data_IF_456607575463
#
_entry.id   IF_456607575463
#
_cell.length_a   1.000
_cell.length_b   1.000
_cell.length_c   1.000
_cell.angle_alpha   90.00
_cell.angle_beta   90.00
_cell.angle_gamma   90.00
#
_symmetry.space_group_name_H-M   'P 1'
#
loop_
_entity.id
_entity.type
_entity.pdbx_description
1 polymer ?
#
# COMPACT_ATOMS: atom_id res chain seq x y z
N UNK A 1 35.31 10.09 18.55
CA UNK A 1 35.80 8.03 18.62
C UNK A 1 34.42 7.69 18.81
N UNK A 2 33.58 6.84 17.95
CA UNK A 2 32.43 6.60 18.36
C UNK A 2 33.33 4.45 18.12
N UNK A 3 32.98 3.86 18.79
CA UNK A 3 32.91 2.48 18.80
C UNK A 3 31.70 1.62 18.60
N UNK A 4 31.53 2.06 17.32
CA UNK A 4 30.28 1.40 16.29
C UNK A 4 30.61 -0.28 16.68
N UNK A 5 30.19 -1.10 17.79
CA UNK A 5 29.95 -2.62 17.80
C UNK A 5 29.29 -2.81 16.43
N UNK A 6 29.68 -2.95 15.34
CA UNK A 6 28.64 -3.64 14.15
C UNK A 6 28.08 -5.27 15.31
N UNK A 7 27.22 -5.39 15.26
CA UNK A 7 26.61 -6.53 15.99
C UNK A 7 27.26 -7.73 14.72
N UNK A 8 27.03 -9.02 15.22
CA UNK A 8 27.86 -10.15 13.80
C UNK A 8 26.10 -10.02 13.59
N UNK A 9 25.80 -9.95 12.11
CA UNK A 9 24.49 -9.92 11.59
C UNK A 9 23.84 -11.13 11.59
N UNK A 10 24.92 -12.05 11.67
CA UNK A 10 23.88 -13.66 11.84
C UNK A 10 23.25 -13.46 13.21
N UNK A 11 23.77 -12.94 14.25
CA UNK A 11 22.74 -12.75 15.50
C UNK A 11 21.63 -11.99 15.27
N UNK A 12 22.11 -10.45 14.65
CA UNK A 12 20.75 -9.29 14.38
C UNK A 12 19.90 -10.52 13.49
N UNK A 13 20.50 -10.98 12.75
CA UNK A 13 19.04 -11.30 11.95
C UNK A 13 18.05 -12.44 12.80
N UNK A 14 18.92 -13.26 13.26
CA UNK A 14 18.06 -14.42 14.73
C UNK A 14 17.35 -13.83 15.13
N UNK A 15 17.78 -12.31 15.89
CA UNK A 15 17.08 -11.68 17.04
C UNK A 15 15.44 -10.84 15.95
N UNK A 16 15.87 -10.65 14.60
CA UNK A 16 14.85 -9.90 14.04
C UNK A 16 13.78 -11.25 13.43
N UNK A 17 14.00 -11.95 13.09
CA UNK A 17 13.08 -13.39 12.96
C UNK A 17 12.42 -13.96 13.94
N UNK A 18 13.38 -14.17 15.26
CA UNK A 18 12.55 -14.52 16.77
C UNK A 18 10.94 -12.95 16.88
N UNK A 19 11.62 -11.91 16.88
CA UNK A 19 10.82 -11.01 16.83
C UNK A 19 9.61 -11.00 16.10
N UNK A 20 9.58 -11.18 15.04
CA UNK A 20 8.86 -11.22 14.02
C UNK A 20 7.61 -12.27 14.09
N UNK A 21 8.49 -13.73 14.49
CA UNK A 21 7.40 -15.07 14.67
C UNK A 21 6.85 -14.68 16.61
N UNK A 22 7.65 -13.78 17.31
CA UNK A 22 6.79 -13.73 18.80
C UNK A 22 5.80 -12.98 18.19
N UNK A 23 5.61 -11.28 17.32
CA UNK A 23 4.49 -10.50 16.77
C UNK A 23 3.48 -11.77 15.93
N UNK A 24 3.89 -12.28 15.22
CA UNK A 24 2.62 -13.35 14.20
C UNK A 24 2.40 -14.39 15.09
N UNK A 25 2.87 -14.47 16.36
CA UNK A 25 2.29 -15.75 17.52
C UNK A 25 1.20 -15.20 18.43
N UNK A 26 1.09 -13.58 18.43
CA UNK A 26 0.62 -13.06 19.76
C UNK A 26 -0.16 -12.26 18.81
N UNK A 27 -0.33 -11.54 17.06
CA UNK A 27 -1.63 -11.34 16.44
C UNK A 27 -2.56 -12.84 16.62
N UNK A 28 -1.34 -14.36 16.06
CA UNK A 28 -2.78 -15.57 16.18
C UNK A 28 -3.45 -15.90 17.18
N UNK A 29 -2.66 -15.12 18.51
CA UNK A 29 -3.03 -16.40 19.66
C UNK A 29 -4.81 -15.13 19.81
N UNK A 30 -4.95 -13.63 19.45
CA UNK A 30 -5.48 -12.63 19.38
C UNK A 30 -7.12 -13.09 18.22
N UNK A 31 -6.48 -13.97 17.60
CA UNK A 31 -7.55 -14.58 16.87
C UNK A 31 -7.50 -13.92 14.79
N UNK A 32 -6.49 -13.61 14.87
CA UNK A 32 -6.21 -12.79 13.32
C UNK A 32 -4.81 -14.25 13.23
N UNK A 33 -5.20 -14.39 12.12
CA UNK A 33 -4.15 -15.97 11.26
C UNK A 33 -3.21 -14.83 11.01
N UNK A 34 -2.12 -15.16 11.67
CA UNK A 34 -0.48 -13.95 10.93
C UNK A 34 0.76 -15.14 10.99
N UNK A 35 1.72 -14.64 10.06
CA UNK A 35 2.93 -15.48 10.24
C UNK A 35 3.80 -14.22 9.70
N UNK A 36 5.11 -15.07 9.60
CA UNK A 36 6.21 -14.07 9.19
C UNK A 36 6.64 -13.72 7.97
N UNK A 37 6.16 -15.01 7.59
CA UNK A 37 5.98 -14.63 5.74
C UNK A 37 4.27 -15.70 4.75
N UNK A 38 3.78 -14.95 4.64
CA UNK A 38 2.55 -15.52 3.99
C UNK A 38 2.24 -15.26 2.45
N UNK A 39 1.99 -16.70 2.03
CA UNK A 39 2.03 -16.94 0.32
C UNK A 39 0.44 -16.59 0.08
N UNK A 40 0.20 -15.90 -1.02
CA UNK A 40 -0.88 -15.62 -1.64
C UNK A 40 -1.67 -14.26 -0.55
N UNK A 41 -1.34 -13.74 0.71
CA UNK A 41 -1.83 -12.66 1.46
C UNK A 41 -2.95 -13.53 2.14
N UNK A 42 -2.91 -15.12 2.25
CA UNK A 42 -4.13 -15.74 3.06
C UNK A 42 -4.07 -15.52 5.17
N UNK A 43 -2.84 -14.99 5.05
CA UNK A 43 -2.64 -14.64 6.48
C UNK A 43 -2.42 -13.07 6.26
N UNK A 44 -2.01 -11.96 7.66
CA UNK A 44 -1.16 -11.40 8.24
C UNK A 44 0.48 -11.36 8.09
N UNK A 45 0.97 -10.26 7.47
CA UNK A 45 2.39 -11.09 7.22
C UNK A 45 3.55 -9.91 7.96
N UNK A 46 3.86 -10.80 9.12
CA UNK A 46 4.85 -9.84 9.98
C UNK A 46 6.37 -9.93 9.44
N UNK A 47 6.40 -8.79 8.44
CA UNK A 47 8.16 -9.30 7.66
C UNK A 47 8.84 -7.52 7.77
N UNK A 48 9.90 -7.82 7.91
CA UNK A 48 11.52 -6.90 8.32
C UNK A 48 10.85 -5.71 6.60
N UNK A 49 11.13 -4.33 6.36
CA UNK A 49 11.14 -3.34 5.22
C UNK A 49 11.72 -3.75 4.14
N UNK A 50 13.10 -4.47 3.96
CA UNK A 50 13.81 -4.84 2.82
C UNK A 50 13.03 -6.26 2.06
N UNK A 51 12.24 -6.42 2.65
CA UNK A 51 11.59 -8.13 2.28
C UNK A 51 10.75 -8.00 1.44
N UNK A 52 9.53 -6.72 1.07
CA UNK A 52 8.75 -6.93 -0.30
C UNK A 52 9.57 -6.71 -1.10
N UNK A 53 10.35 -5.74 -1.26
CA UNK A 53 11.22 -5.18 -2.46
C UNK A 53 11.89 -6.62 -3.13
N UNK A 54 11.82 -7.88 -2.27
CA UNK A 54 12.73 -9.16 -2.75
C UNK A 54 12.00 -10.03 -3.07
N UNK A 55 10.73 -9.88 -3.15
CA UNK A 55 9.88 -11.35 -3.73
C UNK A 55 9.92 -11.83 -4.92
N UNK A 56 10.28 -12.63 -6.14
CA UNK A 56 10.04 -12.97 -6.91
C UNK A 56 8.36 -13.05 -7.51
N UNK A 57 7.83 -13.42 -6.15
CA UNK A 57 6.37 -14.01 -6.43
C UNK A 57 5.13 -13.03 -6.15
N UNK A 58 5.56 -11.76 -6.04
CA UNK A 58 4.98 -10.89 -5.95
C UNK A 58 3.91 -10.68 -6.96
N UNK A 59 4.81 -10.88 -8.55
CA UNK A 59 3.65 -10.73 -9.60
C UNK A 59 3.86 -12.25 -10.81
N UNK A 60 4.12 -13.46 -10.16
CA UNK A 60 4.24 -14.56 -10.71
C UNK A 60 3.79 -15.79 -9.88
N UNK A 61 2.34 -15.96 -10.26
CA UNK A 61 1.62 -17.20 -10.07
C UNK A 61 0.14 -17.59 -10.94
N UNK A 62 0.65 -17.83 -12.36
CA UNK A 62 -0.08 -18.74 -13.23
C UNK A 62 0.62 -19.55 -13.95
N UNK A 63 1.65 -21.30 -13.29
CA UNK A 63 1.10 -22.25 -14.25
C UNK A 63 1.62 -23.42 -13.45
N UNK A 64 1.80 -23.65 -12.10
CA UNK A 64 1.96 -25.32 -11.20
C UNK A 64 1.11 -25.14 -10.06
N UNK A 65 -0.41 -25.64 -10.50
CA UNK A 65 -1.29 -26.58 -9.63
C UNK A 65 -2.25 -27.38 -10.91
N UNK A 66 -1.39 -28.62 -11.20
CA UNK A 66 -1.87 -29.65 -11.69
C UNK A 66 -1.08 -30.05 -11.33
N UNK A 67 -0.32 -30.71 -10.59
CA UNK A 67 0.56 -31.75 -9.94
C UNK A 67 0.96 -31.61 -8.68
N UNK A 68 0.72 -32.92 -7.92
CA UNK A 68 1.88 -33.64 -6.74
C UNK A 68 0.83 -32.32 -5.77
N UNK A 69 -0.88 -32.92 -5.03
CA UNK A 69 -1.02 -33.53 -3.82
C UNK A 69 -0.37 -34.46 -3.45
N UNK A 70 0.87 -34.60 -2.68
CA UNK A 70 1.35 -35.72 -1.76
C UNK A 70 2.10 -35.19 -0.88
N UNK A 71 1.97 -35.70 0.24
CA UNK A 71 3.06 -35.23 1.60
C UNK A 71 3.37 -33.94 2.26
N UNK A 72 2.51 -33.79 2.86
CA UNK A 72 3.18 -33.28 4.21
C UNK A 72 2.61 -33.86 5.94
N UNK A 73 2.98 -35.30 5.93
CA UNK A 73 2.33 -34.95 7.21
C UNK A 73 2.61 -34.84 8.53
N UNK A 74 2.85 -34.11 9.13
CA UNK A 74 3.59 -33.78 10.19
C UNK A 74 3.17 -34.54 11.59
N UNK A 75 3.98 -35.85 11.87
CA UNK A 75 3.85 -36.49 13.20
C UNK A 75 3.87 -35.94 14.20
N UNK A 76 2.52 -36.27 15.21
CA UNK A 76 2.44 -35.75 16.76
C UNK A 76 3.36 -36.45 17.04
N UNK A 77 4.04 -36.33 18.05
CA UNK A 77 4.93 -37.79 19.36
C UNK A 77 4.84 -36.81 20.06
N UNK A 78 4.49 -37.31 21.25
CA UNK A 78 4.37 -36.97 22.76
C UNK A 78 5.63 -37.23 23.23
N UNK A 79 5.67 -36.78 24.59
CA UNK A 79 6.23 -36.97 25.74
C UNK A 79 6.77 -35.85 26.76
N UNK A 80 6.27 -35.61 27.76
CA UNK A 80 7.46 -35.48 29.11
C UNK A 80 6.79 -33.62 29.27
N UNK A 81 6.08 -33.24 30.11
CA UNK A 81 5.93 -32.77 31.71
C UNK A 81 7.52 -31.76 32.02
N UNK A 82 7.42 -30.85 32.04
CA UNK A 82 8.39 -29.69 32.97
C UNK A 82 7.04 -28.43 33.48
N UNK A 83 7.09 -28.76 34.41
CA UNK A 83 6.69 -27.50 35.62
C UNK A 83 6.14 -26.50 35.00
N UNK A 84 5.29 -25.46 35.37
CA UNK A 84 4.55 -24.08 35.71
C UNK A 84 5.81 -23.28 36.18
N UNK A 85 6.37 -22.36 35.31
CA UNK A 85 7.14 -21.17 36.04
C UNK A 85 6.68 -20.13 35.08
N UNK A 86 6.15 -19.06 35.67
CA UNK A 86 5.83 -18.03 35.86
C UNK A 86 6.65 -17.81 34.53
N UNK A 87 6.51 -16.66 33.77
CA UNK A 87 7.16 -16.02 32.77
C UNK A 87 8.30 -14.99 33.01
N UNK A 88 9.55 -15.86 33.18
CA UNK A 88 10.34 -15.36 32.99
C UNK A 88 11.02 -13.61 32.42
N UNK A 89 10.48 -12.46 33.39
CA UNK A 89 10.84 -11.13 33.15
C UNK A 89 12.29 -11.16 31.86
N UNK A 90 12.02 -11.12 30.71
CA UNK A 90 13.06 -10.49 29.92
C UNK A 90 14.19 -9.65 30.44
N UNK A 91 14.74 -9.58 31.05
CA UNK A 91 15.54 -9.07 32.06
C UNK A 91 16.81 -8.80 30.66
N UNK A 92 16.67 -8.51 30.11
CA UNK A 92 17.81 -7.38 29.13
C UNK A 92 17.18 -6.74 28.14
N UNK A 93 17.18 -5.31 28.60
CA UNK A 93 16.29 -4.39 27.59
C UNK A 93 17.66 -4.01 26.90
N UNK A 94 18.05 -4.91 26.05
CA UNK A 94 17.88 -4.44 24.39
C UNK A 94 17.28 -3.91 23.71
N UNK A 95 16.75 -2.77 23.41
CA UNK A 95 15.40 -1.99 22.75
C UNK A 95 16.43 -2.68 20.84
N UNK A 96 15.84 -3.97 20.75
CA UNK A 96 15.63 -4.57 19.97
C UNK A 96 14.95 -3.64 18.57
N UNK A 97 15.74 -2.69 18.15
CA UNK A 97 15.04 -1.47 16.98
C UNK A 97 15.05 -2.07 15.94
N UNK A 98 14.23 -2.88 15.30
CA UNK A 98 13.87 -3.35 13.98
C UNK A 98 12.37 -2.45 13.19
N UNK A 99 13.05 -1.84 11.84
CA UNK A 99 11.76 -1.67 10.95
C UNK A 99 11.00 -3.18 10.39
N UNK A 100 9.69 -2.98 10.99
CA UNK A 100 8.89 -3.64 10.50
C UNK A 100 7.74 -3.35 9.47
N UNK A 101 7.71 -4.42 8.42
CA UNK A 101 6.44 -3.98 7.51
C UNK A 101 5.19 -5.40 8.09
N UNK A 102 4.11 -4.40 8.25
CA UNK A 102 3.11 -5.43 8.00
C UNK A 102 1.80 -5.30 7.15
N UNK A 103 1.66 -6.48 7.15
CA UNK A 103 0.80 -6.23 5.43
C UNK A 103 -0.74 -7.59 5.99
N UNK A 104 -1.57 -7.01 5.40
CA UNK A 104 -2.62 -7.49 5.83
C UNK A 104 -2.60 -8.97 4.50
N UNK A 105 -4.09 -9.89 5.20
CA UNK A 105 -4.29 -10.76 4.30
C UNK A 105 -5.06 -10.06 3.39
N UNK A 106 -5.70 -10.64 1.82
CA UNK A 106 -6.44 -10.00 1.18
C UNK A 106 -8.40 -10.14 2.40
N UNK A 107 -9.01 -8.57 2.53
CA UNK A 107 -10.14 -8.63 2.89
C UNK A 107 -10.90 -8.16 2.29
N UNK A 108 -12.38 -8.63 2.37
CA UNK A 108 -13.51 -8.02 1.71
C UNK A 108 -13.80 -7.14 2.46
N UNK A 109 -14.74 -6.06 1.34
CA UNK A 109 -15.30 -4.78 2.17
C UNK A 109 -16.36 -5.19 2.99
N UNK A 110 -17.03 -6.34 3.01
CA UNK A 110 -18.36 -6.91 3.25
C UNK A 110 -18.23 -7.51 4.63
N UNK A 111 -17.10 -8.03 4.88
CA UNK A 111 -16.57 -8.07 6.27
C UNK A 111 -16.32 -7.15 6.76
N UNK A 112 -16.17 -7.88 8.28
CA UNK A 112 -15.81 -6.63 9.38
C UNK A 112 -14.03 -6.33 9.35
N UNK A 113 -13.48 -5.48 8.37
CA UNK A 113 -12.22 -5.45 8.20
C UNK A 113 -11.89 -4.18 9.73
N UNK A 114 -13.02 -3.96 9.93
CA UNK A 114 -12.57 -2.83 11.16
C UNK A 114 -11.96 -3.60 12.42
N UNK A 115 -12.60 -4.28 12.72
CA UNK A 115 -12.29 -5.25 13.73
C UNK A 115 -10.94 -5.89 14.02
N UNK A 116 -10.93 -6.71 12.41
CA UNK A 116 -9.85 -7.47 11.98
C UNK A 116 -7.89 -6.08 12.56
N UNK A 117 -8.50 -4.90 11.80
CA UNK A 117 -7.50 -3.91 11.50
C UNK A 117 -7.12 -3.80 13.71
N UNK A 118 -8.41 -3.26 14.42
CA UNK A 118 -8.15 -3.18 15.60
C UNK A 118 -7.36 -4.11 16.38
N UNK A 119 -7.88 -5.25 16.41
CA UNK A 119 -7.38 -6.48 17.17
C UNK A 119 -5.70 -6.40 16.57
N UNK A 120 -5.27 -6.01 15.94
CA UNK A 120 -3.70 -5.70 15.27
C UNK A 120 -3.17 -5.22 16.19
N UNK A 121 -3.71 -3.73 15.29
CA UNK A 121 -3.29 -2.62 16.68
C UNK A 121 -2.85 -2.38 18.10
N UNK A 122 -4.07 -3.58 18.33
CA UNK A 122 -4.42 -3.59 19.82
C UNK A 122 -2.87 -4.31 20.10
N UNK A 123 -3.08 -5.64 19.79
CA UNK A 123 -2.21 -6.91 19.90
C UNK A 123 -0.78 -6.19 19.97
N UNK A 124 -0.35 -5.21 19.20
CA UNK A 124 0.79 -4.82 18.78
C UNK A 124 1.56 -3.70 19.85
N UNK A 125 0.13 -2.65 20.17
CA UNK A 125 0.39 -2.09 21.57
C UNK A 125 0.69 -2.86 22.48
N UNK A 126 0.27 -3.68 22.82
CA UNK A 126 0.24 -4.52 24.02
C UNK A 126 1.57 -4.96 23.96
N UNK A 127 2.00 -5.67 23.37
CA UNK A 127 3.96 -5.99 23.03
C UNK A 127 4.68 -5.48 22.68
N UNK A 128 4.35 -3.59 22.87
CA UNK A 128 5.26 -2.91 22.51
C UNK A 128 5.14 -1.29 22.21
N UNK A 129 5.59 -0.58 21.88
CA UNK A 129 5.64 0.48 21.11
C UNK A 129 5.70 0.92 19.65
N UNK A 130 4.73 1.40 19.15
CA UNK A 130 4.90 1.79 17.50
C UNK A 130 5.47 3.18 17.71
N UNK A 131 6.78 3.15 16.92
CA UNK A 131 7.26 4.26 16.57
C UNK A 131 7.61 4.18 15.09
N UNK A 132 6.62 5.41 14.57
CA UNK A 132 6.89 5.79 13.10
C UNK A 132 8.10 6.62 12.68
N UNK A 133 9.05 6.78 11.81
CA UNK A 133 9.91 7.40 10.92
C UNK A 133 9.55 7.90 9.77
N UNK A 134 9.84 9.27 9.32
CA UNK A 134 9.94 9.99 8.12
C UNK A 134 9.58 8.80 7.05
N UNK A 135 10.48 8.11 7.12
CA UNK A 135 10.27 6.66 6.05
C UNK A 135 9.22 5.73 6.09
N UNK A 136 8.41 6.07 7.27
CA UNK A 136 7.15 5.02 7.50
C UNK A 136 5.82 5.22 6.16
N UNK A 137 5.42 4.46 5.28
CA UNK A 137 4.59 5.10 4.72
C UNK A 137 3.18 3.66 4.88
N UNK A 138 1.89 4.44 4.94
CA UNK A 138 0.98 2.70 4.78
C UNK A 138 0.36 3.05 2.93
N UNK A 139 0.32 1.93 3.01
CA UNK A 139 -0.17 1.54 1.27
C UNK A 139 -1.58 0.95 1.70
N UNK A 140 -2.27 1.07 0.58
CA UNK A 140 -3.48 0.36 0.22
C UNK A 140 -3.80 -0.17 -0.81
N UNK A 141 -4.07 -1.68 -1.18
CA UNK A 141 -4.23 -1.64 -2.28
C UNK A 141 -5.58 -2.37 -2.41
N UNK A 142 -6.22 -2.07 -3.77
CA UNK A 142 -7.79 -2.22 -3.76
C UNK A 142 -8.41 -2.49 -4.90
N UNK A 143 -9.05 -3.68 -4.91
CA UNK A 143 -9.48 -4.22 -6.39
C UNK A 143 -11.37 -4.25 -6.39
N UNK A 144 -11.70 -3.75 -7.17
CA UNK A 144 -13.09 -3.77 -7.56
C UNK A 144 -14.01 -5.31 -7.26
N UNK A 145 -13.09 -6.28 -7.35
CA UNK A 145 -14.28 -7.45 -6.87
C UNK A 145 -13.01 -8.01 -5.75
N UNK A 146 -14.09 -9.25 -4.75
CA UNK A 146 -13.48 -10.06 -4.53
C UNK A 146 -12.51 -11.15 -4.74
N UNK A 147 -12.93 -11.29 -5.94
CA UNK A 147 -12.30 -12.81 -6.70
C UNK A 147 -11.25 -11.90 -7.71
N UNK A 148 -10.88 -12.90 -8.47
CA UNK A 148 -9.63 -12.83 -9.47
C UNK A 148 -10.01 -11.94 -10.61
N UNK A 149 -11.49 -11.20 -10.83
CA UNK A 149 -12.08 -10.46 -11.96
C UNK A 149 -11.18 -9.50 -12.19
N UNK A 150 -10.78 -9.03 -13.15
CA UNK A 150 -9.88 -7.44 -12.89
C UNK A 150 -10.31 -6.76 -13.29
N UNK A 151 -10.06 -5.33 -12.78
CA UNK A 151 -10.84 -3.54 -13.16
C UNK A 151 -10.90 -3.98 -14.61
N UNK A 152 -12.50 -3.56 -15.04
CA UNK A 152 -12.68 -3.51 -16.58
C UNK A 152 -12.21 -2.15 -16.87
N UNK A 153 -11.58 -2.35 -18.53
CA UNK A 153 -11.52 -0.70 -18.79
C UNK A 153 -12.25 0.57 -18.22
N UNK A 154 -13.40 0.54 -18.49
CA UNK A 154 -14.25 1.34 -17.81
C UNK A 154 -14.43 1.68 -16.65
N UNK A 155 -13.67 0.63 -16.08
CA UNK A 155 -13.40 1.35 -14.54
C UNK A 155 -12.33 1.69 -14.01
N UNK A 156 -11.62 1.61 -14.70
CA UNK A 156 -9.72 2.17 -15.21
C UNK A 156 -9.89 3.61 -15.60
N UNK A 157 -10.96 3.90 -16.70
CA UNK A 157 -11.45 5.02 -16.87
C UNK A 157 -11.44 6.10 -15.90
N UNK A 158 -12.64 5.15 -15.16
CA UNK A 158 -12.90 6.31 -14.13
C UNK A 158 -12.25 6.06 -13.24
N UNK A 159 -11.38 5.94 -12.98
CA UNK A 159 -10.29 5.66 -11.62
C UNK A 159 -9.29 6.21 -12.48
N UNK A 160 -8.68 6.77 -13.63
CA UNK A 160 -7.78 7.60 -13.97
C UNK A 160 -8.51 8.95 -14.21
N UNK A 161 -10.07 9.46 -14.32
CA UNK A 161 -10.23 10.52 -14.03
C UNK A 161 -10.29 11.08 -12.79
N UNK A 162 -10.52 10.45 -11.84
CA UNK A 162 -10.41 10.72 -10.63
C UNK A 162 -9.42 10.76 -9.76
N UNK A 163 -8.30 10.07 -10.04
CA UNK A 163 -6.70 10.76 -9.71
C UNK A 163 -6.51 11.86 -10.47
N UNK A 164 -7.04 12.19 -11.64
CA UNK A 164 -6.54 13.95 -11.95
C UNK A 164 -7.51 14.57 -11.37
N UNK A 165 -8.75 14.34 -11.66
CA UNK A 165 -9.10 15.82 -11.27
C UNK A 165 -9.41 15.97 -9.59
N UNK A 166 -9.23 15.26 -8.89
CA UNK A 166 -8.52 14.99 -7.42
C UNK A 166 -7.48 15.17 -7.06
N UNK A 167 -6.14 15.81 -7.87
CA UNK A 167 -4.57 14.95 -7.45
C UNK A 167 -4.28 16.45 -6.17
N UNK A 168 -4.98 17.71 -6.83
CA UNK A 168 -4.69 18.28 -5.92
C UNK A 168 -5.18 18.37 -4.39
N UNK A 169 -6.71 17.81 -4.45
CA UNK A 169 -7.17 17.84 -2.73
C UNK A 169 -6.63 16.42 -2.56
N UNK A 170 -6.46 15.25 -3.04
CA UNK A 170 -5.26 14.31 -2.18
C UNK A 170 -4.27 14.57 -1.54
N UNK A 171 -3.63 15.83 -2.46
CA UNK A 171 -2.35 16.15 -1.74
C UNK A 171 -2.46 17.17 -0.89
N UNK A 172 -3.61 17.90 -0.46
CA UNK A 172 -3.94 19.14 0.49
C UNK A 172 -4.40 17.78 1.70
N UNK A 173 -4.60 16.50 1.72
CA UNK A 173 -5.32 15.94 2.88
C UNK A 173 -4.03 14.87 3.07
N UNK A 174 -2.72 15.27 2.80
CA UNK A 174 -1.44 15.00 3.26
C UNK A 174 -0.77 15.25 4.18
N UNK A 175 -0.50 15.15 4.97
CA UNK A 175 0.86 15.67 6.04
C UNK A 175 2.08 16.50 4.80
N UNK A 176 2.82 17.88 5.34
CA UNK A 176 3.52 18.64 4.40
C UNK A 176 4.66 17.40 3.79
N UNK A 177 5.00 16.69 5.28
CA UNK A 177 6.13 15.45 4.52
C UNK A 177 5.98 14.84 3.58
N UNK A 178 4.57 14.80 3.00
CA UNK A 178 4.14 13.35 2.31
C UNK A 178 3.89 14.30 1.28
N UNK A 179 3.32 15.47 1.05
CA UNK A 179 2.77 16.36 -0.34
C UNK A 179 3.56 16.58 -1.70
N UNK A 180 5.27 16.22 -1.51
CA UNK A 180 6.23 16.09 -2.32
C UNK A 180 7.02 14.85 -1.99
N UNK A 181 6.66 13.95 -1.69
CA UNK A 181 7.41 12.77 -1.31
C UNK A 181 7.15 12.42 -2.79
N UNK A 182 8.90 12.13 -3.19
CA UNK A 182 9.70 11.53 -4.17
C UNK A 182 9.54 9.78 -4.39
N UNK A 183 9.10 9.23 -3.13
CA UNK A 183 8.67 7.45 -3.41
C UNK A 183 7.06 7.21 -3.59
N UNK A 184 5.86 8.47 -3.97
CA UNK A 184 4.66 8.70 -3.81
C UNK A 184 4.33 10.06 -4.71
N UNK A 185 5.12 10.21 -5.77
CA UNK A 185 4.79 11.59 -6.23
C UNK A 185 3.39 12.03 -7.14
N UNK A 186 2.82 12.70 -7.27
CA UNK A 186 1.66 13.06 -8.37
C UNK A 186 1.72 12.56 -9.40
N UNK A 187 1.11 11.39 -9.96
CA UNK A 187 1.08 10.45 -10.72
C UNK A 187 0.71 11.58 -12.52
N UNK A 188 0.27 12.89 -12.29
CA UNK A 188 0.89 14.22 -12.94
C UNK A 188 1.96 15.06 -13.18
N UNK A 189 2.82 14.81 -11.88
CA UNK A 189 4.17 15.43 -11.93
C UNK A 189 4.72 15.66 -13.03
N UNK A 190 5.29 16.46 -13.33
CA UNK A 190 6.74 16.59 -14.26
C UNK A 190 7.70 15.43 -14.39
N UNK A 191 7.21 14.96 -15.80
CA UNK A 191 8.34 13.59 -15.71
C UNK A 191 7.70 12.09 -15.03
N UNK A 192 6.78 11.98 -15.02
CA UNK A 192 5.77 11.07 -13.98
C UNK A 192 4.63 10.19 -14.86
N UNK A 193 4.14 10.91 -15.78
CA UNK A 193 3.43 10.39 -16.78
C UNK A 193 4.09 10.95 -18.34
N UNK A 194 3.15 9.70 -19.48
CA UNK A 194 3.71 10.56 -20.47
C UNK A 194 3.62 11.91 -20.75
N UNK A 195 4.20 12.73 -21.45
CA UNK A 195 4.46 14.11 -21.76
C UNK A 195 3.06 14.55 -22.45
N UNK A 196 2.36 13.87 -23.06
CA UNK A 196 0.67 14.29 -24.13
C UNK A 196 -0.08 14.57 -22.89
N UNK A 197 -0.07 13.79 -21.74
CA UNK A 197 -0.87 13.06 -20.64
C UNK A 197 -0.46 14.31 -20.04
N UNK A 198 0.78 14.45 -19.22
CA UNK A 198 0.86 15.54 -18.51
C UNK A 198 0.82 17.21 -19.16
N UNK A 199 0.56 17.38 -20.73
CA UNK A 199 0.44 18.90 -21.30
C UNK A 199 -1.11 18.75 -21.19
N UNK A 200 -1.75 18.00 -21.46
CA UNK A 200 -3.10 18.22 -20.95
C UNK A 200 -4.08 17.98 -19.81
N UNK A 201 -3.16 17.61 -19.00
CA UNK A 201 -3.72 17.68 -17.39
C UNK A 201 -2.84 19.20 -17.05
N UNK A 202 -1.87 19.91 -17.64
CA UNK A 202 -2.02 21.34 -17.17
C UNK A 202 -2.20 22.46 -17.85
N UNK A 203 -3.06 21.89 -19.39
CA UNK A 203 -3.93 22.81 -19.77
C UNK A 203 -5.44 22.94 -19.48
N UNK A 204 -5.68 22.17 -18.39
CA UNK A 204 -7.28 22.07 -17.98
C UNK A 204 -7.78 23.26 -17.58
N UNK A 205 -6.89 24.38 -16.94
CA UNK A 205 -7.27 25.92 -16.55
C UNK A 205 -7.24 26.60 -17.63
N UNK A 206 -6.95 26.36 -18.92
CA UNK A 206 -7.29 26.95 -20.26
C UNK A 206 -8.14 26.16 -21.22
N UNK A 207 -8.86 25.03 -21.34
CA UNK A 207 -8.92 24.45 -21.65
C UNK A 207 -10.02 23.40 -20.64
N UNK A 208 -10.40 22.63 -20.59
CA UNK A 208 -11.17 21.59 -19.60
C UNK A 208 -10.64 20.33 -19.37
N UNK A 209 -11.28 19.50 -18.33
CA UNK A 209 -11.30 18.11 -18.36
C UNK A 209 -11.15 16.83 -19.42
N UNK A 210 -12.22 17.66 -20.31
CA UNK A 210 -12.49 16.82 -21.58
C UNK A 210 -11.63 16.15 -22.80
N UNK A 211 -10.83 16.86 -22.87
CA UNK A 211 -10.04 16.72 -23.83
C UNK A 211 -8.52 15.25 -22.99
N UNK A 212 -8.65 15.42 -21.76
CA UNK A 212 -7.70 14.38 -21.05
C UNK A 212 -8.49 13.28 -20.92
N UNK A 213 -9.79 13.37 -20.24
CA UNK A 213 -10.56 12.12 -19.81
C UNK A 213 -10.69 11.52 -21.57
N UNK A 214 -10.73 12.03 -22.64
CA UNK A 214 -10.95 11.24 -23.95
C UNK A 214 -9.14 10.65 -24.17
N UNK A 215 -8.63 10.78 -23.88
CA UNK A 215 -7.46 10.40 -23.55
C UNK A 215 -7.32 9.29 -22.65
N UNK A 216 -7.79 9.28 -21.62
CA UNK A 216 -7.79 7.77 -20.96
C UNK A 216 -8.83 6.94 -21.22
N UNK A 217 -9.96 7.51 -21.59
CA UNK A 217 -10.95 6.68 -23.11
C UNK A 217 -10.52 5.77 -24.04
N UNK A 218 -8.61 6.59 -24.52
CA UNK A 218 -8.46 5.14 -25.83
C UNK A 218 -8.17 4.22 -25.35
N UNK A 219 -7.56 4.17 -24.14
CA UNK A 219 -6.78 3.31 -23.57
C UNK A 219 -7.60 1.69 -23.72
N UNK A 220 -7.44 0.72 -24.09
CA UNK A 220 -8.22 -0.61 -24.43
C UNK A 220 -7.56 -1.58 -23.42
N UNK A 221 -6.03 -1.73 -23.11
CA UNK A 221 -5.67 -2.47 -22.31
C UNK A 221 -5.28 -1.94 -20.99
N UNK A 222 -5.33 -2.52 -20.13
CA UNK A 222 -4.90 -1.98 -18.71
C UNK A 222 -3.58 -2.29 -18.60
N UNK A 223 -2.56 -2.75 -19.20
CA UNK A 223 -0.75 -2.80 -19.18
C UNK A 223 -0.56 -1.74 -19.68
N UNK A 224 -1.25 -1.34 -20.45
CA UNK A 224 -1.07 0.27 -21.59
C UNK A 224 -0.64 1.47 -20.07
N UNK A 225 -1.89 1.23 -19.22
CA UNK A 225 -2.07 1.91 -18.30
C UNK A 225 -0.64 2.24 -17.42
N UNK A 226 0.24 1.36 -16.76
CA UNK A 226 1.47 0.98 -16.25
C UNK A 226 2.66 0.99 -17.19
N UNK A 227 2.34 1.22 -18.47
CA UNK A 227 3.52 1.03 -19.46
C UNK A 227 3.38 2.51 -20.50
N UNK A 228 2.24 3.05 -20.47
CA UNK A 228 2.25 3.90 -21.56
C UNK A 228 2.09 5.42 -20.22
N UNK A 229 0.93 5.40 -19.61
CA UNK A 229 0.33 6.28 -19.16
C UNK A 229 1.52 7.15 -17.93
N UNK A 230 1.11 6.29 -16.98
CA UNK A 230 1.99 6.12 -15.53
C UNK A 230 2.89 5.03 -15.01
N UNK A 231 4.43 5.27 -15.62
CA UNK A 231 5.19 4.22 -15.90
C UNK A 231 6.12 4.66 -14.95
N UNK A 232 6.23 5.21 -14.16
CA UNK A 232 6.75 5.27 -12.81
C UNK A 232 6.07 4.19 -11.65
N UNK A 233 7.46 3.95 -10.79
CA UNK A 233 6.36 2.54 -9.90
C UNK A 233 6.51 3.22 -8.47
N UNK A 234 7.27 4.76 -8.58
CA UNK A 234 6.73 5.92 -7.20
C UNK A 234 6.26 6.68 -7.64
N UNK A 235 4.70 6.45 -7.86
CA UNK A 235 3.69 6.89 -7.95
C UNK A 235 2.66 7.28 -6.37
N UNK A 236 1.60 8.11 -6.32
CA UNK A 236 0.74 8.05 -5.73
C UNK A 236 -0.64 7.11 -5.60
N UNK A 237 -0.55 7.07 -6.59
CA UNK A 237 -1.69 5.53 -7.40
C UNK A 237 -0.58 4.95 -8.12
N UNK A 238 -0.58 3.30 -8.08
CA UNK A 238 0.54 2.50 -8.74
C UNK A 238 -0.59 1.74 -9.30
N UNK A 239 -0.59 1.44 -10.37
CA UNK A 239 -0.94 0.23 -11.61
C UNK A 239 -0.15 -0.83 -11.14
N UNK A 240 1.27 -1.09 -11.05
CA UNK A 240 1.82 -2.49 -11.68
C UNK A 240 1.31 -3.56 -11.03
N UNK A 241 0.05 -3.63 -9.83
CA UNK A 241 -0.35 -4.88 -9.91
C UNK A 241 -1.76 -4.57 -10.23
N UNK A 242 -1.69 -4.47 -11.31
CA UNK A 242 -3.27 -4.71 -12.46
C UNK A 242 -3.38 -5.49 -13.36
N UNK A 243 -2.00 -6.29 -13.33
CA UNK A 243 -2.03 -7.54 -14.04
C UNK A 243 -1.60 -8.39 -13.61
N UNK A 244 -1.29 -8.44 -12.10
CA UNK A 244 -0.96 -9.25 -11.20
C UNK A 244 -2.52 -10.68 -10.79
N UNK A 245 -1.93 -11.64 -9.94
CA UNK A 245 -2.81 -12.51 -9.63
C UNK A 245 -3.91 -11.55 -8.50
N UNK A 246 -3.58 -10.68 -8.11
CA UNK A 246 -4.18 -9.39 -7.25
C UNK A 246 -4.85 -8.61 -7.80
N UNK A 247 -4.41 -7.94 -8.84
CA UNK A 247 -5.11 -7.10 -9.90
C UNK A 247 -5.80 -5.76 -9.05
N UNK A 248 -4.67 -5.15 -8.33
CA UNK A 248 -4.90 -3.97 -7.21
C UNK A 248 -4.34 -2.46 -8.36
N UNK A 249 -5.00 -1.45 -7.39
CA UNK A 249 -4.77 -0.31 -7.70
C UNK A 249 -4.06 -0.41 -6.32
N UNK A 250 -2.61 0.67 -6.16
CA UNK A 250 -2.16 0.75 -5.11
C UNK A 250 -2.41 2.34 -4.43
N UNK A 251 -2.77 2.57 -3.50
CA UNK A 251 -2.79 4.11 -2.84
C UNK A 251 -1.61 3.97 -1.83
N UNK A 252 -0.65 4.79 -2.27
CA UNK A 252 0.89 4.43 -1.82
C UNK A 252 1.24 6.35 -0.76
N UNK A 253 0.49 7.33 -1.04
CA UNK A 253 0.76 8.78 -0.79
C UNK A 253 0.51 8.85 0.73
N UNK A 254 -0.67 7.85 1.71
CA UNK A 254 -0.60 7.68 2.86
C UNK A 254 0.88 7.92 4.24
N UNK A 255 0.28 8.78 4.84
CA UNK A 255 1.76 8.48 5.49
C UNK A 255 1.91 7.42 6.46
N UNK A 256 2.66 6.74 7.53
CA UNK A 256 2.75 5.79 8.37
C UNK A 256 1.87 6.02 9.18
N UNK A 257 1.22 4.62 9.72
CA UNK A 257 0.27 4.78 10.74
C UNK A 257 0.84 4.11 12.31
N UNK A 258 0.33 4.65 13.30
CA UNK A 258 -0.06 4.59 14.79
C UNK A 258 -0.57 3.80 15.60
N UNK A 259 -2.05 3.49 14.97
CA UNK A 259 -2.87 3.04 15.30
C UNK A 259 -3.80 2.65 14.20
N UNK A 260 -4.94 1.91 14.78
CA UNK A 260 -5.69 1.05 14.36
C UNK A 260 -6.99 2.40 13.39
N UNK A 261 -7.33 3.05 14.61
CA UNK A 261 -8.21 4.25 13.78
C UNK A 261 -7.93 4.85 13.00
N UNK A 262 -6.44 5.43 12.58
CA UNK A 262 -5.61 6.01 11.33
C UNK A 262 -5.38 5.35 10.22
N UNK A 263 -5.19 4.06 10.74
CA UNK A 263 -5.16 2.58 9.58
C UNK A 263 -6.78 2.41 8.82
N UNK A 264 -7.58 2.37 9.49
CA UNK A 264 -8.50 2.23 9.31
C UNK A 264 -9.66 3.30 7.99
N UNK A 265 -8.90 4.61 8.85
CA UNK A 265 -9.50 6.15 7.89
C UNK A 265 -8.52 6.45 6.66
N UNK A 266 -7.62 5.42 6.45
CA UNK A 266 -6.27 5.40 5.40
C UNK A 266 -7.40 4.48 4.89
N UNK A 267 -7.75 3.26 5.03
CA UNK A 267 -8.13 2.07 4.73
C UNK A 267 -9.72 2.88 3.26
N UNK A 268 -10.72 3.46 4.81
CA UNK A 268 -11.90 3.84 4.10
C UNK A 268 -11.79 5.16 3.07
N UNK A 269 -10.90 5.93 3.23
CA UNK A 269 -10.64 7.14 2.25
C UNK A 269 -10.33 6.15 0.76
N UNK A 270 -9.27 5.47 0.81
CA UNK A 270 -8.53 4.29 -0.64
C UNK A 270 -10.80 3.71 -1.05
N UNK A 271 -10.82 2.98 -0.32
CA UNK A 271 -12.01 2.43 -0.52
C UNK A 271 -13.36 3.49 -0.87
N UNK A 272 -13.66 4.21 -0.52
CA UNK A 272 -14.61 5.20 -0.50
C UNK A 272 -14.27 5.76 -2.11
N UNK A 273 -12.85 6.38 -2.20
CA UNK A 273 -12.66 6.91 -3.55
C UNK A 273 -12.83 6.09 -4.63
N UNK A 274 -11.83 4.75 -4.85
CA UNK A 274 -11.97 3.97 -6.05
C UNK A 274 -13.47 3.38 -6.10
N UNK A 275 -14.34 3.37 -5.21
CA UNK A 275 -15.79 2.88 -5.31
C UNK A 275 -16.49 4.16 -6.25
N UNK A 276 -16.48 5.40 -5.82
CA UNK A 276 -17.02 6.09 -6.33
C UNK A 276 -16.82 6.68 -7.57
N UNK A 277 -14.93 6.56 -7.65
CA UNK A 277 -14.38 6.62 -9.17
C UNK A 277 -15.31 5.73 -10.41
N UNK A 278 -15.39 4.39 -9.73
CA UNK A 278 -16.35 3.40 -10.49
C UNK A 278 -17.39 3.69 -11.18
N UNK A 279 -18.33 4.52 -9.84
CA UNK A 279 -19.50 4.87 -10.15
C UNK A 279 -19.87 6.32 -10.67
N UNK A 280 -18.81 6.93 -11.04
CA UNK A 280 -19.18 7.95 -10.75
C UNK A 280 -19.35 8.64 -12.48
N UNK A 281 -20.77 9.88 -12.34
CA UNK A 281 -20.85 10.56 -14.21
C UNK A 281 -19.46 11.11 -14.11
N UNK A 282 -18.63 10.93 -14.98
CA UNK A 282 -17.66 12.08 -15.28
C UNK A 282 -18.39 12.71 -16.39
N UNK A 283 -19.24 12.96 -16.81
CA UNK A 283 -19.61 13.74 -17.78
C UNK A 283 -19.73 14.79 -17.16
N UNK A 284 -20.39 15.02 -15.88
CA UNK A 284 -21.17 16.16 -14.99
C UNK A 284 -19.85 17.33 -14.99
N UNK A 285 -18.52 16.49 -14.82
CA UNK A 285 -17.28 17.46 -14.71
C UNK A 285 -16.52 18.14 -15.91
N UNK A 286 -16.85 17.22 -16.94
CA UNK A 286 -15.93 17.35 -17.95
C UNK A 286 -15.67 18.64 -18.80
N UNK A 287 -16.89 19.90 -18.11
CA UNK A 287 -16.77 20.95 -19.12
C UNK A 287 -15.94 22.11 -18.01
N UNK A 288 -15.68 21.30 -16.52
CA UNK A 288 -14.95 22.20 -15.70
C UNK A 288 -13.44 22.29 -15.85
N UNK A 289 -12.95 23.42 -15.22
CA UNK A 289 -11.80 24.25 -15.81
C UNK A 289 -10.76 24.33 -14.72
N UNK A 290 -11.30 23.82 -13.41
CA UNK A 290 -10.49 23.13 -11.87
C UNK A 290 -10.70 21.88 -12.06
N UNK A 291 -9.53 22.15 -10.72
CA UNK A 291 -9.40 21.06 -9.99
C UNK A 291 -10.79 20.78 -8.75
N UNK A 292 -11.01 19.20 -8.73
CA UNK A 292 -11.45 19.80 -7.21
C UNK A 292 -11.01 19.91 -5.62
N UNK A 293 -11.48 20.55 -5.06
CA UNK A 293 -10.57 20.84 -3.58
C UNK A 293 -11.30 19.81 -2.48
N UNK A 294 -11.20 19.79 -1.56
CA UNK A 294 -10.87 19.22 -0.37
C UNK A 294 -12.33 18.81 -0.19
N UNK A 295 -13.31 19.64 -0.13
CA UNK A 295 -14.62 19.43 0.44
C UNK A 295 -15.36 18.32 -0.85
N UNK A 296 -15.52 18.68 -1.98
CA UNK A 296 -15.79 17.66 -3.03
C UNK A 296 -15.09 16.35 -2.79
N UNK A 297 -13.60 16.05 -2.24
CA UNK A 297 -13.11 14.89 -2.00
C UNK A 297 -14.17 13.90 -1.21
N UNK A 298 -14.27 15.17 -0.24
CA UNK A 298 -14.85 14.47 1.44
C UNK A 298 -16.12 13.67 0.91
N UNK A 299 -16.99 14.59 0.35
CA UNK A 299 -18.28 14.28 -0.48
C UNK A 299 -18.45 13.41 -1.03
N UNK A 300 -17.58 12.86 -1.90
CA UNK A 300 -16.97 11.67 -2.96
C UNK A 300 -16.80 10.80 -2.44
N UNK A 301 -15.94 10.71 -1.53
CA UNK A 301 -15.78 9.55 -0.63
C UNK A 301 -16.41 8.82 0.33
N UNK A 302 -17.27 10.14 1.12
CA UNK A 302 -18.45 9.46 1.61
C UNK A 302 -19.40 8.96 0.66
N UNK A 303 -20.09 9.34 -0.46
CA UNK A 303 -21.10 8.72 -1.23
C UNK A 303 -20.37 7.21 -1.83
N UNK A 304 -19.01 7.63 -2.26
CA UNK A 304 -18.45 5.49 -2.26
C UNK A 304 -18.39 4.81 -1.33
N UNK A 305 -18.33 5.07 0.29
CA UNK A 305 -18.30 4.05 1.10
C UNK A 305 -19.79 3.87 1.23
N UNK A 306 -20.70 5.00 1.07
CA UNK A 306 -22.60 4.46 1.09
C UNK A 306 -23.10 3.67 0.44
N UNK A 307 -21.96 3.54 -1.16
CA UNK A 307 -22.32 2.38 -1.86
C UNK A 307 -21.63 1.34 -1.59
N UNK A 308 -20.83 0.78 -0.94
CA UNK A 308 -20.21 -0.33 0.15
C UNK A 308 -21.27 -0.69 1.25
N UNK A 309 -20.80 -2.28 1.83
CA UNK A 309 -21.33 -2.78 2.57
C UNK A 309 -21.30 -1.71 4.42
N UNK A 310 -22.38 -1.78 4.88
CA UNK A 310 -22.51 -1.29 5.80
C UNK A 310 -21.26 -1.04 6.93
N UNK A 311 -20.32 -2.22 6.85
CA UNK A 311 -18.94 -2.37 7.42
C UNK A 311 -17.72 -0.81 7.04
N UNK A 312 -18.50 -0.33 5.95
CA UNK A 312 -17.93 0.70 5.34
C UNK A 312 -18.54 2.02 5.96
N UNK A 313 -19.59 2.13 6.13
CA UNK A 313 -20.06 3.47 6.32
C UNK A 313 -20.08 4.01 7.98
N UNK A 314 -19.92 5.31 7.73
CA UNK A 314 -19.70 6.25 9.03
C UNK A 314 -18.16 6.20 9.63
N UNK A 315 -17.29 5.57 8.47
CA UNK A 315 -16.21 6.02 9.06
C UNK A 315 -16.08 7.42 9.09
N UNK A 316 -15.79 8.12 7.74
CA UNK A 316 -15.56 9.26 7.20
C UNK A 316 -16.63 10.28 7.59
N UNK A 317 -16.28 10.91 8.94
CA UNK A 317 -17.67 12.14 9.35
C UNK A 317 -17.12 13.76 8.12
N UNK A 318 -15.52 13.96 8.55
CA UNK A 318 -15.44 15.20 7.93
C UNK A 318 -13.98 14.78 7.68
N UNK A 319 -13.33 15.01 6.02
CA UNK A 319 -12.28 15.64 6.23
C UNK A 319 -11.80 17.21 5.70
N UNK A 320 -10.71 17.13 6.53
CA UNK A 320 -9.63 18.17 6.61
C UNK A 320 -8.37 18.50 5.71
N UNK A 321 -8.28 19.77 5.40
CA UNK A 321 -6.77 20.27 4.51
C UNK A 321 -5.57 19.97 6.01
N UNK A 322 -4.57 19.74 5.17
CA UNK A 322 -3.22 19.13 6.41
C UNK A 322 -2.53 20.65 5.90
N UNK A 323 -2.87 21.71 6.53
CA UNK A 323 -2.05 23.08 6.15
C UNK A 323 -0.76 23.17 6.34
N UNK A 324 0.19 21.96 6.88
CA UNK A 324 1.37 21.74 6.51
C UNK A 324 2.05 21.73 5.31
N UNK A 325 3.36 22.37 5.72
CA UNK A 325 3.55 22.40 4.51
C UNK A 325 5.34 21.47 4.07
N UNK A 326 5.41 21.33 3.06
CA UNK A 326 6.93 20.33 2.32
C UNK A 326 7.66 20.99 2.92
N UNK A 327 8.80 20.34 3.64
CA UNK A 327 9.66 20.66 4.34
C UNK A 327 11.05 20.34 3.48
N UNK A 328 11.33 21.70 2.87
CA UNK A 328 12.58 21.57 1.44
C UNK A 328 13.57 20.62 1.38
N UNK A 329 13.23 19.66 0.75
CA UNK A 329 14.58 18.54 0.36
C UNK A 329 15.84 18.83 0.55
N UNK A 330 16.81 19.05 0.89
CA UNK A 330 18.23 18.83 0.51
C UNK A 330 19.01 18.47 -0.73
N UNK A 331 19.75 19.01 -1.14
CA UNK A 331 20.36 18.21 -2.13
C UNK A 331 21.03 17.29 -2.05
N UNK A 332 21.34 16.83 -0.83
CA UNK A 332 21.91 15.94 -0.15
C UNK A 332 21.08 14.32 -0.16
N UNK A 333 19.81 15.02 0.23
CA UNK A 333 18.42 14.13 0.15
C UNK A 333 18.17 13.45 -0.88
N UNK A 334 17.66 14.43 -2.00
CA UNK A 334 17.48 13.95 -3.20
C UNK A 334 18.41 13.55 -3.92
N UNK A 335 19.78 13.32 -3.79
CA UNK A 335 20.78 12.05 -4.38
C UNK A 335 20.85 11.38 -3.96
N UNK A 336 20.44 10.79 -1.74
CA UNK A 336 20.98 9.95 -1.70
C UNK A 336 19.20 9.03 -2.01
N UNK A 337 18.41 9.61 -2.48
CA UNK A 337 16.81 8.97 -2.67
C UNK A 337 17.01 8.05 -4.32
N UNK A 338 17.81 9.51 -5.11
CA UNK A 338 18.59 9.03 -6.56
C UNK A 338 18.89 7.40 -6.84
N UNK A 339 19.94 7.77 -5.81
CA UNK A 339 21.24 6.31 -5.21
C UNK A 339 20.19 5.20 -5.36
N UNK A 340 18.89 5.64 -3.94
CA UNK A 340 18.18 4.26 -3.48
C UNK A 340 17.25 3.55 -4.50
N UNK A 341 16.55 4.73 -5.26
CA UNK A 341 16.08 4.63 -6.58
C UNK A 341 16.61 3.44 -7.62
N UNK A 342 17.45 4.58 -8.20
CA UNK A 342 18.71 3.13 -9.13
C UNK A 342 18.41 1.72 -8.27
N UNK A 343 18.93 1.89 -7.58
CA UNK A 343 19.47 0.23 -6.88
C UNK A 343 18.08 -0.56 -6.83
N UNK A 344 16.89 0.05 -6.12
CA UNK A 344 15.41 -0.22 -6.59
C UNK A 344 15.38 -0.99 -7.93
N UNK A 345 15.27 0.16 -8.75
CA UNK A 345 15.88 -0.41 -10.23
C UNK A 345 16.22 -1.48 -11.15
N UNK A 346 17.78 -1.38 -10.48
CA UNK A 346 18.25 -2.16 -11.13
C UNK A 346 18.42 -3.94 -10.34
N UNK A 347 17.47 -3.60 -8.67
CA UNK A 347 16.92 -4.72 -7.98
C UNK A 347 15.79 -5.80 -9.07
N UNK A 348 14.92 -4.44 -9.53
CA UNK A 348 13.87 -5.19 -10.50
C UNK A 348 14.43 -5.87 -11.61
N UNK A 349 15.43 -4.94 -12.23
CA UNK A 349 15.95 -5.22 -13.69
C UNK A 349 16.30 -6.88 -13.65
N UNK A 350 17.07 -7.14 -13.05
CA UNK A 350 18.05 -7.90 -12.86
C UNK A 350 17.37 -9.58 -12.72
N UNK A 351 15.85 -9.14 -12.27
CA UNK A 351 15.02 -10.60 -11.97
C UNK A 351 14.15 -10.87 -13.08
N UNK A 352 13.36 -9.86 -14.02
CA UNK A 352 12.89 -9.83 -15.74
C UNK A 352 13.94 -11.22 -16.56
N UNK A 353 15.28 -10.48 -16.39
CA UNK A 353 16.52 -11.23 -17.09
C UNK A 353 16.47 -12.85 -16.41
N UNK A 354 16.26 -12.94 -15.62
CA UNK A 354 16.76 -14.50 -14.93
C UNK A 354 15.37 -15.37 -14.99
N UNK A 355 14.35 -14.87 -15.03
CA UNK A 355 12.81 -14.95 -15.40
C UNK A 355 12.94 -15.78 -17.32
N UNK A 356 13.38 -15.01 -17.47
CA UNK A 356 13.21 -15.50 -19.40
C UNK A 356 14.68 -16.01 -19.36
N UNK A 357 15.11 -17.09 -18.35
CA UNK A 357 16.13 -18.29 -18.81
C UNK A 357 15.48 -19.94 -18.12
N UNK A 358 14.83 -19.77 -18.00
CA UNK A 358 13.78 -21.14 -17.22
C UNK A 358 12.99 -21.70 -17.59
#
# INVERSE_FOLDING_TARGET
MELLFKPNEALATRSREAVRSAIAKEVTAAGIVAGVISQDYQAWSIMDEPTLDERKDFCIQRARHAATAAHARILYDSAASFATTAPRAIANKSTLTGRLEIVSRRIGSNVDWRAEISTVFDTLSRIGEIKLTTGCSMHVHVSPSAGKTPCTPKQMHGILKAIAYMDHAITDIVPGSRKENEWAASNFSPGKCDPSTGELYNDVPQDTWEPLFREFEKIRMLVMISTKVLNDKFLSWNFKHLCSSCGTVESRRPPGVGDAQRAIYRVAVTLGFIQQAICYDWGDVKCDQEHADVGFLGEFIVLGLSRLERTCQGIIEVMGTDASQSPPSTWAEKAAIDVKKKEKLLKDGNFVAKASHN
#
